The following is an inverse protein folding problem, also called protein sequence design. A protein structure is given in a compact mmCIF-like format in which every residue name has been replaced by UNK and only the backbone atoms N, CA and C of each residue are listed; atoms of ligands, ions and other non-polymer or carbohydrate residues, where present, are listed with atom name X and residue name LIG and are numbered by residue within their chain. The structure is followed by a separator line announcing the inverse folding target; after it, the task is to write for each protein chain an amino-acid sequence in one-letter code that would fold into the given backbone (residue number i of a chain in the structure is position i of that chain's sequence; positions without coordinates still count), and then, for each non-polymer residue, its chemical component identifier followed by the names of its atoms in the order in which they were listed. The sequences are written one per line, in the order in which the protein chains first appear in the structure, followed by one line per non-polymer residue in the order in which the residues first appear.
data_IF_005869906942
#
_entry.id   IF_005869906942
#
_cell.length_a   1.000
_cell.length_b   1.000
_cell.length_c   1.000
_cell.angle_alpha   90.00
_cell.angle_beta   90.00
_cell.angle_gamma   90.00
#
_symmetry.space_group_name_H-M   'P 1'
#
loop_
_entity.id
_entity.type
_entity.pdbx_description
1 polymer ?
#
# COMPACT_ATOMS: atom_id res chain seq x y z
N UNK A 1 15.75 -4.70 -8.47
CA UNK A 1 13.65 -5.01 -8.67
C UNK A 1 13.62 -3.84 -8.50
N UNK A 2 13.67 -2.71 -7.79
CA UNK A 2 12.76 -1.95 -7.49
C UNK A 2 12.36 -1.33 -9.51
N UNK A 3 13.58 -0.96 -9.83
CA UNK A 3 13.42 -0.94 -11.21
C UNK A 3 11.99 -1.74 -12.43
N UNK A 4 11.69 -2.65 -11.86
CA UNK A 4 11.01 -3.54 -12.40
C UNK A 4 9.07 -3.18 -12.08
N UNK A 5 9.30 -2.87 -10.36
CA UNK A 5 7.81 -2.58 -9.80
C UNK A 5 7.49 -0.97 -10.36
N UNK A 6 8.41 -0.17 -10.73
CA UNK A 6 7.74 1.08 -11.09
C UNK A 6 7.61 0.92 -12.15
N UNK A 7 8.18 0.28 -13.52
CA UNK A 7 7.43 -0.18 -15.03
C UNK A 7 6.20 -1.02 -14.57
N UNK A 8 5.49 -1.79 -13.98
CA UNK A 8 4.66 -2.90 -14.51
C UNK A 8 3.24 -2.03 -14.03
N UNK A 9 3.22 -1.03 -12.98
CA UNK A 9 2.30 -0.35 -12.74
C UNK A 9 2.33 0.93 -13.54
N UNK A 10 3.31 1.46 -13.92
CA UNK A 10 3.36 2.76 -14.86
C UNK A 10 2.90 2.20 -16.13
N UNK A 11 2.83 1.19 -16.72
CA UNK A 11 2.32 0.56 -18.22
C UNK A 11 0.64 0.11 -18.49
N UNK A 12 0.43 -0.52 -17.19
CA UNK A 12 -1.23 -0.87 -17.44
C UNK A 12 -2.08 0.04 -17.76
N UNK A 13 -1.74 1.80 -17.50
CA UNK A 13 -3.02 2.60 -16.97
C UNK A 13 -2.35 3.98 -17.91
N UNK A 14 -1.73 4.35 -18.79
CA UNK A 14 -1.01 5.62 -18.55
C UNK A 14 -0.08 5.75 -19.88
N UNK A 15 -0.48 5.20 -20.88
CA UNK A 15 0.68 5.07 -22.22
C UNK A 15 0.54 6.62 -22.87
N UNK A 16 -0.35 7.30 -22.64
CA UNK A 16 -0.72 8.58 -23.07
C UNK A 16 -0.69 9.93 -22.36
N UNK A 17 -0.80 10.07 -21.43
CA UNK A 17 -0.83 11.46 -20.42
C UNK A 17 0.20 12.20 -19.37
N UNK A 18 1.34 11.09 -19.02
CA UNK A 18 2.75 11.95 -17.89
C UNK A 18 3.51 11.46 -18.23
N UNK A 19 4.41 11.63 -19.14
CA UNK A 19 6.16 11.64 -19.24
C UNK A 19 6.59 12.19 -17.81
N UNK A 20 5.17 13.83 -17.36
CA UNK A 20 5.91 15.05 -16.27
C UNK A 20 5.65 13.74 -15.10
N UNK A 21 4.75 12.72 -14.80
CA UNK A 21 4.82 12.20 -13.55
C UNK A 21 5.30 10.94 -13.59
N UNK A 22 6.44 10.04 -14.48
CA UNK A 22 7.09 9.60 -14.09
C UNK A 22 8.75 10.65 -14.27
N UNK A 23 9.37 11.68 -14.68
CA UNK A 23 9.87 12.30 -14.03
C UNK A 23 10.19 12.87 -13.02
N UNK A 24 9.06 13.78 -12.68
CA UNK A 24 8.83 13.84 -10.75
C UNK A 24 9.18 12.89 -10.27
N UNK A 25 8.68 11.33 -10.17
CA UNK A 25 8.61 10.48 -9.25
C UNK A 25 9.78 9.79 -9.24
N UNK A 26 10.77 10.12 -10.80
CA UNK A 26 12.07 9.65 -10.69
C UNK A 26 12.62 10.72 -9.83
N UNK A 27 12.44 11.98 -9.83
CA UNK A 27 13.39 12.99 -9.18
C UNK A 27 13.21 12.57 -7.78
N UNK A 28 12.18 12.52 -7.21
CA UNK A 28 11.99 12.05 -5.85
C UNK A 28 12.45 11.00 -5.34
N UNK A 29 12.27 10.11 -5.62
CA UNK A 29 12.33 8.23 -5.33
C UNK A 29 13.84 8.23 -5.97
N UNK A 30 14.66 9.04 -6.77
CA UNK A 30 15.74 8.71 -7.09
C UNK A 30 17.11 8.42 -5.62
N UNK A 31 17.59 7.46 -5.77
CA UNK A 31 18.69 7.06 -4.88
C UNK A 31 18.04 6.38 -3.32
N UNK A 32 16.51 6.20 -3.41
CA UNK A 32 16.10 5.52 -2.10
C UNK A 32 15.66 3.90 -2.74
N UNK A 33 16.22 2.88 -1.70
CA UNK A 33 16.10 1.55 -1.81
C UNK A 33 14.86 1.55 -0.61
N UNK A 34 13.63 0.68 -1.55
CA UNK A 34 12.14 0.24 -0.40
C UNK A 34 12.82 -1.00 -0.79
N UNK A 35 12.06 -1.67 0.40
CA UNK A 35 11.41 -2.61 0.62
C UNK A 35 10.34 -3.50 -0.19
N UNK A 36 10.00 -4.61 -0.54
CA UNK A 36 8.57 -4.90 -1.10
C UNK A 36 7.52 -4.41 -1.00
N UNK A 37 7.54 -4.85 0.51
CA UNK A 37 6.56 -3.89 1.42
C UNK A 37 6.54 -2.49 1.64
N UNK A 38 7.12 -2.03 1.72
CA UNK A 38 7.22 -0.38 1.70
C UNK A 38 6.47 0.38 -0.55
N UNK A 39 6.84 -0.40 -1.26
CA UNK A 39 6.61 -0.43 -2.13
C UNK A 39 5.10 -0.73 -2.24
N UNK A 40 4.72 -1.93 -1.86
CA UNK A 40 3.45 -1.88 -1.66
C UNK A 40 2.23 -0.70 -0.78
N UNK A 41 2.93 -0.23 0.14
CA UNK A 41 2.52 0.91 0.60
C UNK A 41 2.69 1.72 0.02
N UNK A 42 3.56 2.29 -0.52
CA UNK A 42 3.38 4.08 -1.78
C UNK A 42 2.60 3.59 -2.89
N UNK A 43 1.91 2.36 -3.04
CA UNK A 43 1.17 1.89 -4.39
C UNK A 43 -0.21 2.06 -3.53
N UNK A 44 -0.39 1.90 -2.42
CA UNK A 44 -1.37 2.25 -2.08
C UNK A 44 -2.11 3.43 -1.19
N UNK A 45 -0.68 4.06 -0.97
CA UNK A 45 -1.13 5.85 -0.97
C UNK A 45 -1.74 6.50 -1.96
N UNK A 46 -0.58 5.57 -3.12
CA UNK A 46 -1.05 6.10 -4.40
C UNK A 46 -2.65 6.08 -4.90
N UNK A 47 -2.94 5.10 -4.50
CA UNK A 47 -4.37 4.42 -4.97
C UNK A 47 -5.50 5.51 -3.91
N UNK A 48 -4.94 5.36 -3.00
CA UNK A 48 -5.81 6.06 -1.62
C UNK A 48 -5.96 7.54 -1.92
N UNK A 49 -5.13 8.27 -2.79
CA UNK A 49 -4.68 9.83 -3.02
C UNK A 49 -5.13 9.80 -3.88
N UNK A 50 -5.39 9.19 -5.05
CA UNK A 50 -6.44 9.34 -6.34
C UNK A 50 -8.17 9.35 -5.61
N UNK A 51 -7.99 8.31 -5.17
CA UNK A 51 -9.32 8.22 -4.62
C UNK A 51 -10.12 10.14 -3.46
N UNK A 52 -8.92 10.20 -2.73
CA UNK A 52 -9.14 11.29 -2.07
C UNK A 52 -9.15 12.96 -3.19
N UNK A 53 -8.50 12.60 -4.21
CA UNK A 53 -8.65 14.04 -5.40
C UNK A 53 -10.07 13.56 -6.05
N UNK A 54 -10.35 12.53 -6.28
CA UNK A 54 -12.22 12.58 -6.60
C UNK A 54 -12.97 12.98 -5.88
N UNK A 55 -12.84 12.40 -4.39
CA UNK A 55 -13.90 13.11 -3.87
C UNK A 55 -13.49 14.57 -3.68
N UNK A 56 -12.94 15.40 -3.21
CA UNK A 56 -12.21 16.55 -3.25
C UNK A 56 -12.85 17.36 -4.25
N UNK A 57 -12.94 16.63 -5.82
CA UNK A 57 -12.92 17.16 -6.97
C UNK A 57 -14.46 17.08 -6.64
N UNK A 58 -15.55 16.32 -6.14
CA UNK A 58 -17.00 16.04 -6.00
C UNK A 58 -17.06 17.33 -5.51
N UNK A 59 -16.43 17.07 -4.01
CA UNK A 59 -16.75 18.49 -3.10
C UNK A 59 -16.50 19.56 -3.85
N UNK A 60 -15.76 20.28 -4.43
CA UNK A 60 -15.35 21.45 -4.92
C UNK A 60 -16.92 21.97 -5.98
N UNK A 61 -16.52 20.80 -6.62
CA UNK A 61 -17.69 21.23 -8.12
C UNK A 61 -19.05 20.84 -8.35
N UNK A 62 -19.64 20.73 -6.68
CA UNK A 62 -20.95 20.02 -6.85
C UNK A 62 -22.00 20.86 -7.73
N UNK A 63 -21.61 22.06 -8.25
CA UNK A 63 -22.68 22.72 -9.33
C UNK A 63 -21.95 22.99 -10.62
N UNK A 64 -21.13 22.89 -10.52
CA UNK A 64 -20.65 22.84 -12.30
C UNK A 64 -21.06 22.13 -13.18
N UNK A 65 -21.10 22.48 -14.69
CA UNK A 65 -21.47 21.43 -15.45
C UNK A 65 -20.08 20.65 -15.76
N UNK A 66 -20.63 19.55 -15.62
CA UNK A 66 -19.68 18.20 -15.63
C UNK A 66 -19.14 18.08 -16.78
N UNK A 67 -19.55 18.85 -17.92
CA UNK A 67 -18.72 18.64 -19.17
C UNK A 67 -17.19 19.49 -19.39
N UNK A 68 -17.70 20.70 -18.79
CA UNK A 68 -16.90 21.48 -19.11
C UNK A 68 -15.13 21.40 -18.08
N UNK A 69 -14.85 20.56 -17.24
CA UNK A 69 -13.89 20.40 -16.18
C UNK A 69 -13.24 19.24 -15.48
N UNK A 70 -13.78 17.62 -17.17
CA UNK A 70 -12.93 16.42 -16.95
C UNK A 70 -11.44 16.93 -16.95
N UNK A 71 -10.88 17.96 -17.58
CA UNK A 71 -9.36 18.27 -17.22
C UNK A 71 -8.78 18.55 -15.82
N UNK A 72 -9.73 19.10 -15.26
CA UNK A 72 -9.52 19.78 -14.35
C UNK A 72 -9.82 18.61 -12.77
N UNK A 73 -10.63 17.74 -13.12
CA UNK A 73 -11.03 16.18 -12.39
C UNK A 73 -9.77 15.64 -12.53
N UNK A 74 -9.33 15.24 -13.60
CA UNK A 74 -8.10 14.76 -14.18
C UNK A 74 -6.90 14.72 -13.26
N UNK A 75 -6.45 16.41 -13.06
CA UNK A 75 -5.71 16.99 -12.82
C UNK A 75 -5.82 17.41 -11.12
N UNK A 76 -6.86 17.02 -10.63
CA UNK A 76 -6.95 17.10 -9.18
C UNK A 76 -6.51 15.22 -8.65
N UNK A 77 -7.06 14.83 -9.36
CA UNK A 77 -7.20 12.93 -8.78
C UNK A 77 -5.20 12.76 -9.39
N UNK A 78 -4.99 13.13 -10.12
CA UNK A 78 -3.57 12.92 -10.54
C UNK A 78 -2.51 13.67 -9.42
N UNK A 79 -3.35 14.85 -8.56
CA UNK A 79 -2.43 15.75 -7.65
C UNK A 79 -2.51 14.63 -6.06
N UNK A 80 -3.61 14.49 -6.21
CA UNK A 80 -4.59 13.17 -5.19
C UNK A 80 -3.65 12.44 -5.05
N UNK A 81 -3.24 11.78 -6.29
CA UNK A 81 -2.44 10.56 -6.36
C UNK A 81 -1.19 10.82 -5.84
N UNK A 82 -0.35 11.56 -6.39
CA UNK A 82 0.91 12.18 -6.21
C UNK A 82 1.44 12.81 -4.61
N UNK A 83 0.01 13.27 -3.91
CA UNK A 83 0.53 13.72 -2.30
C UNK A 83 0.03 12.77 -2.05
N UNK A 84 -0.59 11.45 -2.08
CA UNK A 84 -1.13 10.19 -1.42
C UNK A 84 -0.02 9.59 -0.98
N UNK A 85 0.96 9.63 -2.33
CA UNK A 85 2.51 8.63 -2.48
C UNK A 85 3.24 9.30 -1.52
N UNK A 86 3.64 10.54 -1.45
CA UNK A 86 4.27 11.69 -0.57
C UNK A 86 4.15 11.27 0.87
N UNK A 87 2.92 11.37 1.19
CA UNK A 87 2.44 11.62 1.99
C UNK A 87 2.71 9.91 3.12
N UNK A 88 2.68 8.76 2.14
CA UNK A 88 3.16 7.85 2.27
C UNK A 88 4.24 7.47 2.56
N UNK A 89 5.34 7.93 1.79
CA UNK A 89 6.61 7.95 1.88
C UNK A 89 7.00 8.66 3.12
N UNK A 90 6.51 10.27 3.57
CA UNK A 90 6.67 10.68 4.82
C UNK A 90 6.33 9.25 5.82
N UNK A 91 5.48 8.59 5.74
CA UNK A 91 4.74 8.12 6.76
C UNK A 91 5.68 6.38 6.75
N UNK A 92 6.56 6.42 5.90
CA UNK A 92 7.25 4.71 5.92
C UNK A 92 8.57 4.92 6.56
N UNK A 93 9.26 6.17 6.30
CA UNK A 93 10.63 6.37 6.35
C UNK A 93 11.14 6.07 7.38
N UNK A 94 10.32 5.65 8.70
CA UNK A 94 11.33 5.36 9.85
C UNK A 94 10.69 3.72 10.32
N UNK A 95 9.89 2.94 9.19
CA UNK A 95 9.59 2.00 9.16
C UNK A 95 9.63 0.75 8.41
N UNK A 96 9.99 -0.21 8.56
CA UNK A 96 10.51 -1.40 7.51
C UNK A 96 9.20 -2.36 7.55
N UNK A 97 8.13 -1.73 7.01
CA UNK A 97 6.94 -2.98 6.39
C UNK A 97 7.17 -4.28 5.66
N UNK A 98 6.85 -5.57 6.13
CA UNK A 98 6.79 -6.52 5.72
C UNK A 98 5.65 -6.72 4.64
N UNK A 99 5.58 -6.99 3.32
CA UNK A 99 4.99 -7.67 2.26
C UNK A 99 3.40 -8.06 3.42
N UNK A 100 3.21 -8.94 4.23
CA UNK A 100 2.14 -9.34 5.26
C UNK A 100 1.69 -8.27 5.63
N UNK A 101 2.45 -6.91 6.82
CA UNK A 101 2.33 -6.08 6.86
C UNK A 101 1.57 -4.83 5.99
N UNK A 102 1.89 -4.88 5.03
CA UNK A 102 1.51 -4.07 3.82
C UNK A 102 0.44 -4.21 3.44
N UNK A 103 0.15 -5.47 3.22
CA UNK A 103 -1.27 -6.46 2.93
C UNK A 103 -2.21 -5.75 4.06
N UNK A 104 -2.05 -6.40 5.08
CA UNK A 104 -3.04 -5.70 6.28
C UNK A 104 -3.05 -4.49 6.55
N UNK A 105 -2.48 -3.48 6.03
CA UNK A 105 -2.57 -1.83 6.23
C UNK A 105 -3.43 -1.80 4.96
N UNK A 106 -3.58 -1.97 4.53
CA UNK A 106 -4.48 -1.47 2.92
C UNK A 106 -5.64 -2.08 3.26
N UNK A 107 -5.74 -4.13 3.29
CA UNK A 107 -7.57 -4.26 3.85
C UNK A 107 -7.74 -3.66 5.06
N UNK A 108 -7.48 -2.83 6.07
CA UNK A 108 -7.69 -2.58 6.69
C UNK A 108 -8.37 -1.00 7.10
N UNK A 109 -7.17 -0.26 5.97
CA UNK A 109 -7.63 0.83 5.38
C UNK A 109 -9.01 1.37 4.02
N UNK A 110 -9.21 0.04 3.20
CA UNK A 110 -10.70 0.24 2.98
C UNK A 110 -11.76 -0.93 3.56
N UNK A 111 -11.46 -1.36 4.38
CA UNK A 111 -12.54 -1.98 6.12
C UNK A 111 -13.23 -0.64 5.87
N UNK A 112 -11.92 0.29 6.49
CA UNK A 112 -12.11 1.76 7.52
C UNK A 112 -13.07 2.44 5.83
N UNK A 113 -12.91 2.29 5.01
CA UNK A 113 -13.63 3.09 3.66
C UNK A 113 -15.14 2.54 4.02
N UNK A 114 -14.99 1.38 4.15
CA UNK A 114 -16.33 0.17 4.08
C UNK A 114 -16.76 0.78 5.21
N UNK A 115 -16.51 0.93 6.42
CA UNK A 115 -17.14 1.10 7.64
C UNK A 115 -17.82 2.45 7.75
N UNK A 116 -16.76 3.61 7.13
CA UNK A 116 -17.28 4.99 6.75
C UNK A 116 -18.67 5.06 6.03
N UNK A 117 -18.77 4.46 4.94
CA UNK A 117 -19.38 4.26 4.43
C UNK A 117 -20.72 3.86 4.61
N UNK A 118 -21.12 2.59 5.70
CA UNK A 118 -21.64 2.07 6.31
C UNK A 118 -22.18 2.67 7.40
N UNK A 119 -21.48 3.38 8.17
CA UNK A 119 -22.03 4.77 9.24
C UNK A 119 -23.30 5.31 8.12
N UNK A 120 -22.32 6.07 7.43
CA UNK A 120 -23.31 6.68 6.33
C UNK A 120 -24.59 6.58 6.24
N UNK A 121 -24.80 5.18 6.16
CA UNK A 121 -26.31 4.70 5.43
C UNK A 121 -26.76 4.03 6.65
N UNK A 122 -26.38 3.98 7.90
CA UNK A 122 -27.19 4.26 9.15
C UNK A 122 -27.60 5.07 9.77
N UNK A 123 -27.20 6.10 9.46
CA UNK A 123 -27.42 7.58 9.78
C UNK A 123 -28.57 7.85 8.87
N UNK A 124 -28.92 7.35 7.68
CA UNK A 124 -29.42 7.98 6.43
C UNK A 124 -28.85 9.42 6.12
N UNK A 125 -27.90 9.43 5.96
CA UNK A 125 -26.57 10.44 5.45
C UNK A 125 -27.16 10.38 3.75
N UNK A 126 -28.28 10.72 2.93
CA UNK A 126 -28.50 11.43 2.03
C UNK A 126 -27.51 11.77 1.02
N UNK A 127 -26.97 12.92 1.88
CA UNK A 127 -26.04 14.46 1.46
C UNK A 127 -24.22 13.12 1.01
N UNK A 128 -24.31 12.79 -0.42
CA UNK A 128 -22.86 11.93 -0.69
C UNK A 128 -21.97 12.72 -0.60
N UNK A 129 -21.59 14.35 -0.20
CA UNK A 129 -20.52 14.60 0.01
C UNK A 129 -19.75 14.24 1.70
N UNK A 130 -21.01 14.23 2.41
CA UNK A 130 -20.70 13.86 4.06
C UNK A 130 -20.64 12.52 4.08
N UNK A 131 -21.32 11.30 3.31
CA UNK A 131 -20.76 10.17 2.82
C UNK A 131 -19.21 9.67 2.76
N UNK A 132 -19.39 10.52 1.54
CA UNK A 132 -17.79 10.40 1.00
C UNK A 132 -16.52 10.99 2.36
N UNK A 133 -16.84 11.73 2.91
CA UNK A 133 -16.34 12.32 4.07
C UNK A 133 -16.11 11.33 5.17
N UNK A 134 -17.30 11.12 5.50
CA UNK A 134 -17.27 9.62 6.09
C UNK A 134 -16.18 8.52 5.90
N UNK A 135 -16.15 7.99 4.51
CA UNK A 135 -15.72 7.17 3.93
C UNK A 135 -13.99 7.33 3.80
N UNK A 136 -13.76 8.46 3.92
CA UNK A 136 -12.55 9.17 4.10
C UNK A 136 -11.80 9.13 5.28
N UNK A 137 -13.08 9.55 6.34
CA UNK A 137 -12.32 9.64 7.35
C UNK A 137 -12.71 8.14 7.89
N UNK A 138 -12.89 6.99 7.65
CA UNK A 138 -13.23 5.80 8.03
C UNK A 138 -11.59 5.08 7.49
N UNK A 139 -11.51 5.13 6.16
CA UNK A 139 -10.23 5.04 5.99
C UNK A 139 -9.20 5.57 6.73
N UNK A 140 -8.60 6.28 6.39
CA UNK A 140 -7.80 6.58 7.49
C UNK A 140 -7.53 6.49 8.89
N UNK A 141 -9.17 6.31 9.09
CA UNK A 141 -9.16 5.48 10.94
C UNK A 141 -8.96 4.22 10.63
N UNK A 142 -9.32 3.60 9.61
CA UNK A 142 -9.04 2.03 9.43
C UNK A 142 -7.35 1.47 9.43
N UNK A 143 -6.42 2.89 8.63
CA UNK A 143 -4.82 2.65 8.00
C UNK A 143 -4.79 2.78 9.93
N UNK A 144 -4.98 4.13 10.64
CA UNK A 144 -4.44 3.87 11.80
C UNK A 144 -4.66 2.82 12.98
N UNK A 145 -5.52 2.57 13.06
CA UNK A 145 -6.47 1.13 14.31
C UNK A 145 -5.51 0.57 13.64
N UNK A 146 -5.34 -0.15 12.21
CA UNK A 146 -4.61 -1.26 11.84
C UNK A 146 -2.83 -1.39 12.63
N UNK A 147 -2.78 0.00 11.90
CA UNK A 147 -1.26 0.64 12.40
C UNK A 147 -0.84 -0.32 13.73
N UNK A 148 -1.87 0.52 14.87
CA UNK A 148 -1.94 0.21 16.04
C UNK A 148 -1.60 -1.37 16.66
N UNK A 149 -2.56 -2.35 15.72
CA UNK A 149 -2.96 -3.74 15.94
C UNK A 149 -1.30 -4.05 15.29
N UNK A 150 -0.68 -3.42 14.34
CA UNK A 150 0.16 -3.94 14.13
C UNK A 150 1.52 -3.65 14.37
N UNK A 151 1.37 -2.79 15.55
CA UNK A 151 2.65 -2.59 16.19
C UNK A 151 3.28 -4.10 17.09
N UNK A 152 3.05 -5.05 16.29
CA UNK A 152 3.88 -6.19 16.97
C UNK A 152 5.39 -5.42 16.68
N UNK A 153 6.41 -5.87 17.34
CA UNK A 153 7.86 -5.13 17.15
C UNK A 153 8.12 -5.19 15.96
N UNK A 154 9.00 -4.74 15.78
CA UNK A 154 9.36 -5.05 13.87
C UNK A 154 10.55 -6.00 13.88
N UNK A 155 10.31 -6.79 13.08
CA UNK A 155 11.04 -8.07 12.51
C UNK A 155 12.15 -8.18 12.74
N UNK A 156 13.16 -6.95 13.21
CA UNK A 156 14.03 -7.00 13.20
C UNK A 156 14.43 -7.19 14.74
N UNK A 157 13.20 -6.96 15.45
CA UNK A 157 13.26 -7.15 16.93
C UNK A 157 12.94 -8.09 17.41
N UNK A 158 12.19 -9.22 16.74
CA UNK A 158 11.48 -10.14 17.14
C UNK A 158 12.54 -11.43 16.53
N UNK A 159 13.11 -11.82 15.63
CA UNK A 159 14.12 -12.10 15.15
C UNK A 159 15.29 -11.66 15.95
N UNK A 160 15.77 -11.83 17.37
CA UNK A 160 17.61 -12.11 17.23
C UNK A 160 18.35 -12.96 16.47
N UNK A 161 19.15 -12.35 15.98
CA UNK A 161 20.05 -13.32 15.17
C UNK A 161 20.39 -14.74 15.61
N UNK A 162 20.08 -14.75 17.42
CA UNK A 162 20.74 -16.01 18.20
C UNK A 162 19.20 -17.24 17.90
N UNK A 163 18.12 -16.89 17.91
CA UNK A 163 17.00 -17.39 17.99
C UNK A 163 16.83 -18.52 16.52
N UNK A 164 17.38 -17.65 15.43
CA UNK A 164 17.14 -18.59 14.01
C UNK A 164 18.78 -19.68 14.49
N UNK A 165 17.95 -20.98 14.69
CA UNK A 165 18.70 -22.02 14.49
C UNK A 165 18.71 -22.93 13.54
N UNK A 166 19.53 -22.77 12.69
CA UNK A 166 19.82 -23.26 11.12
C UNK A 166 20.66 -24.36 11.29
N UNK A 167 19.91 -25.97 11.45
CA UNK A 167 20.21 -26.59 11.57
C UNK A 167 20.53 -27.44 10.28
N UNK A 168 21.65 -28.20 9.93
CA UNK A 168 22.27 -29.02 8.55
C UNK A 168 22.47 -30.36 8.92
N UNK A 169 21.83 -31.10 8.95
CA UNK A 169 21.86 -32.53 9.47
C UNK A 169 22.54 -33.20 8.36
N UNK A 170 23.38 -33.74 8.21
CA UNK A 170 23.84 -34.93 6.91
C UNK A 170 22.59 -36.04 7.53
N UNK A 171 21.60 -36.53 6.62
CA UNK A 171 20.41 -37.67 6.60
C UNK A 171 21.01 -38.78 5.43
N UNK A 172 20.65 -40.43 5.94
CA UNK A 172 20.65 -40.75 4.62
C UNK A 172 19.50 -41.13 4.39
N UNK A 173 19.08 -41.61 3.40
CA UNK A 173 17.75 -42.31 3.13
C UNK A 173 17.63 -43.48 1.98
N UNK A 174 17.13 -44.41 2.18
CA UNK A 174 16.83 -45.59 1.30
C UNK A 174 16.48 -45.41 0.73
N UNK A 175 16.31 -45.13 -0.78
CA UNK A 175 15.77 -45.74 -1.52
C UNK A 175 15.83 -47.06 -2.46
N UNK A 176 14.95 -47.58 -2.38
CA UNK A 176 15.43 -49.63 -3.35
C UNK A 176 16.68 -49.98 -2.76
N UNK A 177 16.75 -50.38 -1.44
CA UNK A 177 17.72 -51.14 -0.94
C UNK A 177 19.19 -50.03 -1.25
N UNK A 178 19.61 -48.84 -1.92
CA UNK A 178 20.23 -47.75 -1.82
C UNK A 178 20.62 -46.85 -0.90
N UNK A 179 21.30 -46.54 -0.30
CA UNK A 179 21.72 -44.98 0.67
C UNK A 179 22.46 -44.24 -0.37
N UNK A 180 21.16 -43.27 -0.03
CA UNK A 180 21.39 -42.03 -0.81
C UNK A 180 21.94 -41.00 0.23
N UNK A 181 23.31 -40.12 -0.01
CA UNK A 181 23.55 -38.98 0.95
C UNK A 181 22.67 -38.14 0.67
N UNK A 182 22.29 -36.86 1.58
CA UNK A 182 21.30 -35.72 1.22
C UNK A 182 21.34 -34.90 2.66
N UNK A 183 20.77 -34.48 2.69
CA UNK A 183 21.24 -33.08 3.79
C UNK A 183 19.56 -32.70 4.12
N UNK A 184 19.50 -32.66 5.15
CA UNK A 184 18.15 -31.85 5.83
C UNK A 184 18.53 -30.81 6.28
N UNK A 185 17.81 -30.22 5.86
CA UNK A 185 17.59 -28.07 6.34
C UNK A 185 16.51 -28.25 7.09
N UNK A 186 16.86 -27.91 8.52
CA UNK A 186 15.88 -27.90 9.73
C UNK A 186 15.72 -26.62 9.90
N UNK A 187 14.64 -25.28 9.43
CA UNK A 187 14.87 -24.09 10.02
C UNK A 187 13.93 -23.78 11.30
N UNK A 188 14.20 -23.29 12.06
CA UNK A 188 13.01 -23.37 13.57
C UNK A 188 13.07 -21.57 13.54
N UNK A 189 11.70 -21.29 13.40
CA UNK A 189 11.39 -19.97 13.64
C UNK A 189 10.88 -19.58 15.22
#
# INVERSE_FOLDING_TARGET
MVHFFATIFGTIYYDHLHPLGMAIERRFFAGRQYSFGDGLMLTNGRIFGLFNGFMIWDLITHNAEQDKYEFSRLLLSSLGSFTGTVLMDRYIRNLDFTTGQAILMATGEFAGVLFGMGTGVILEIDNGRVMGLLALGGGWGGLLLTRKILEVPSENQAIRPDDINISLAPVFFSVKHKLLPGISLNIQF
#
